data_IF_624354099854
#
_entry.id   IF_624354099854
#
_cell.length_a   1.000
_cell.length_b   1.000
_cell.length_c   1.000
_cell.angle_alpha   90.00
_cell.angle_beta   90.00
_cell.angle_gamma   90.00
#
_symmetry.space_group_name_H-M   'P 1'
#
loop_
_entity.id
_entity.type
_entity.pdbx_description
1 polymer ?
#
# COMPACT_ATOMS: atom_id res chain seq x y z
N UNK A 1 -4.74 -11.15 -8.93
CA UNK A 1 -3.93 -12.06 -8.02
C UNK A 1 -2.99 -11.28 -7.68
N UNK A 2 -2.75 -10.56 -6.76
CA UNK A 2 -1.28 -10.56 -6.36
C UNK A 2 -0.25 -11.42 -5.96
N UNK A 3 0.84 -11.37 -6.51
CA UNK A 3 1.70 -12.32 -6.56
C UNK A 3 3.43 -11.78 -6.72
N UNK A 4 4.23 -12.21 -5.65
CA UNK A 4 5.39 -11.39 -5.65
C UNK A 4 6.01 -12.15 -7.50
N UNK A 5 7.27 -11.04 -7.81
CA UNK A 5 7.58 -11.36 -8.95
C UNK A 5 8.87 -12.81 -8.99
N UNK A 6 8.83 -13.51 -9.92
CA UNK A 6 9.44 -14.96 -10.13
C UNK A 6 11.22 -14.11 -9.92
N UNK A 7 11.57 -15.19 -9.40
CA UNK A 7 13.21 -14.85 -8.98
C UNK A 7 14.14 -14.27 -7.55
N UNK A 8 15.04 -14.32 -7.06
CA UNK A 8 15.36 -13.83 -6.15
C UNK A 8 15.14 -12.40 -6.03
N UNK A 9 14.48 -12.39 -4.06
CA UNK A 9 13.86 -10.80 -3.83
C UNK A 9 14.01 -10.92 -1.96
N UNK A 10 14.63 -9.91 -2.09
CA UNK A 10 14.40 -9.78 -0.56
C UNK A 10 13.24 -8.80 -0.12
N UNK A 11 12.24 -9.44 1.23
CA UNK A 11 11.20 -8.85 1.98
C UNK A 11 11.62 -8.09 2.54
N UNK A 12 11.41 -6.68 2.61
CA UNK A 12 11.85 -5.66 3.19
C UNK A 12 11.34 -5.42 4.63
N UNK A 13 9.62 -4.88 4.20
CA UNK A 13 8.65 -4.41 5.13
C UNK A 13 6.96 -4.27 4.14
N UNK A 14 6.14 -4.64 5.03
CA UNK A 14 4.99 -4.90 4.55
C UNK A 14 4.29 -3.65 5.58
N UNK A 15 3.66 -2.96 4.78
CA UNK A 15 3.37 -1.04 5.02
C UNK A 15 1.76 -1.52 4.34
N UNK A 16 1.25 -0.82 5.49
CA UNK A 16 -0.46 -1.14 5.13
C UNK A 16 -0.61 0.32 5.43
N UNK A 17 -1.64 0.90 4.60
CA UNK A 17 -2.36 1.74 4.80
C UNK A 17 -3.78 2.18 4.27
N UNK A 18 -4.72 2.79 5.13
CA UNK A 18 -6.02 2.84 5.31
C UNK A 18 -6.23 4.73 5.31
N UNK A 19 -7.59 4.95 3.73
CA UNK A 19 -7.18 5.78 3.81
C UNK A 19 -8.50 6.44 3.28
N UNK A 20 -8.82 7.81 3.36
CA UNK A 20 -10.41 7.71 2.23
C UNK A 20 -10.23 8.45 1.14
N UNK A 21 -11.05 7.23 0.16
CA UNK A 21 -10.68 7.42 -1.38
C UNK A 21 -10.51 9.36 -1.70
N UNK A 22 -9.90 8.82 -2.63
CA UNK A 22 -9.39 10.83 -3.15
C UNK A 22 -8.20 11.56 -3.05
N UNK A 23 -8.15 12.54 -2.43
CA UNK A 23 -6.63 13.20 -2.70
C UNK A 23 -5.94 12.46 -1.12
N UNK A 24 -6.41 12.40 0.24
CA UNK A 24 -6.05 11.51 1.01
C UNK A 24 -4.84 10.05 0.72
N UNK A 25 -6.03 9.44 0.26
CA UNK A 25 -5.45 8.23 -0.42
C UNK A 25 -3.83 8.03 -1.66
N UNK A 26 -4.22 9.27 -2.31
CA UNK A 26 -3.25 10.07 -3.36
C UNK A 26 -2.28 9.95 -2.26
N UNK A 27 -1.91 11.04 -1.28
CA UNK A 27 -0.97 11.19 -0.77
C UNK A 27 0.04 9.92 0.81
N UNK A 28 -1.12 9.62 0.72
CA UNK A 28 -0.78 8.05 1.81
C UNK A 28 -0.21 7.15 0.45
N UNK A 29 -0.14 6.74 -0.64
CA UNK A 29 0.53 5.86 -1.42
C UNK A 29 1.59 6.36 -2.26
N UNK A 30 1.50 7.99 -2.06
CA UNK A 30 2.76 8.77 -2.34
C UNK A 30 4.39 8.12 -1.11
N UNK A 31 3.64 8.33 -0.09
CA UNK A 31 4.25 8.41 1.27
C UNK A 31 4.47 6.86 1.31
N UNK A 32 3.73 5.77 1.00
CA UNK A 32 4.64 4.14 0.63
C UNK A 32 5.81 4.25 -0.37
N UNK A 33 6.01 4.86 -1.68
CA UNK A 33 6.75 4.75 -2.28
C UNK A 33 7.91 5.45 -1.35
N UNK A 34 7.95 6.54 -1.07
CA UNK A 34 8.92 7.24 -0.62
C UNK A 34 9.83 6.21 0.86
N UNK A 35 8.66 5.18 1.78
CA UNK A 35 9.23 5.35 2.63
C UNK A 35 9.99 3.51 2.18
N UNK A 36 9.68 2.82 1.34
CA UNK A 36 10.01 1.73 0.55
C UNK A 36 11.28 2.10 -0.10
N UNK A 37 11.75 3.19 -1.08
CA UNK A 37 12.55 3.47 -1.30
C UNK A 37 13.94 3.96 -0.33
N UNK A 38 13.29 4.75 0.72
CA UNK A 38 14.30 4.84 2.25
C UNK A 38 14.97 3.11 2.70
N UNK A 39 14.40 2.22 2.20
CA UNK A 39 14.54 0.91 3.17
C UNK A 39 15.32 0.08 1.88
N UNK A 40 15.88 0.81 0.73
CA UNK A 40 16.26 0.13 -0.05
C UNK A 40 15.56 -0.64 -1.05
N UNK A 41 14.17 -0.48 -1.15
CA UNK A 41 13.03 -1.71 -1.86
C UNK A 41 13.70 -0.57 -3.51
N UNK A 42 13.68 -1.70 -4.68
CA UNK A 42 13.20 -1.23 -5.83
C UNK A 42 12.37 -1.87 -5.99
N UNK A 43 11.54 -2.08 -5.57
CA UNK A 43 9.77 -2.74 -6.23
C UNK A 43 8.70 -2.77 -5.12
N UNK A 44 7.49 -2.40 -5.38
CA UNK A 44 6.39 -2.79 -4.60
C UNK A 44 5.55 -3.36 -4.67
N UNK A 45 4.81 -4.43 -4.23
CA UNK A 45 3.69 -5.70 -4.20
C UNK A 45 2.73 -5.36 -3.56
N UNK A 46 1.28 -5.17 -4.30
CA UNK A 46 0.31 -4.59 -3.52
C UNK A 46 -0.04 -6.25 -2.87
N UNK A 47 -0.43 -6.49 -1.78
CA UNK A 47 -0.58 -8.07 -1.48
C UNK A 47 -2.34 -8.15 -1.10
N UNK A 48 -2.57 -7.18 -0.90
CA UNK A 48 -3.94 -7.19 -0.58
C UNK A 48 -4.79 -5.64 -0.94
N UNK A 49 -6.18 -5.81 -1.44
CA UNK A 49 -7.01 -4.05 -1.82
C UNK A 49 -8.02 -4.16 -1.55
N UNK A 50 -8.81 -3.77 -0.59
CA UNK A 50 -9.92 -3.84 -0.09
C UNK A 50 -10.51 -2.06 0.29
N UNK A 51 -11.91 -2.71 -0.62
CA UNK A 51 -12.33 -0.87 -0.30
C UNK A 51 -13.49 -1.20 0.20
N UNK A 52 -14.39 -0.35 1.38
CA UNK A 52 -15.20 -0.28 2.68
C UNK A 52 -15.47 1.11 2.63
N UNK A 53 -16.84 0.90 3.14
CA UNK A 53 -17.98 2.14 3.77
C UNK A 53 -17.48 2.30 4.92
N UNK A 54 -17.36 3.20 5.52
CA UNK A 54 -17.20 3.76 6.98
C UNK A 54 -17.88 5.07 7.04
N UNK A 55 -18.75 5.13 8.34
CA UNK A 55 -19.60 6.20 9.12
C UNK A 55 -18.62 7.19 9.42
N UNK A 56 -18.46 8.59 9.48
CA UNK A 56 -18.09 9.34 10.17
C UNK A 56 -18.69 10.87 9.83
N UNK A 57 -18.95 10.83 11.52
CA UNK A 57 -19.63 12.24 11.58
C UNK A 57 -21.36 12.11 10.87
N UNK A 58 -21.91 10.86 10.84
CA UNK A 58 -23.62 11.03 10.28
C UNK A 58 -22.91 10.77 8.67
N UNK A 59 -22.03 10.83 7.96
CA UNK A 59 -21.51 10.67 6.70
C UNK A 59 -21.07 9.47 5.84
N UNK A 60 -21.40 8.77 5.24
CA UNK A 60 -21.15 8.11 4.58
C UNK A 60 -19.51 8.02 3.75
N UNK A 61 -18.28 7.19 3.85
CA UNK A 61 -17.06 7.48 3.16
C UNK A 61 -16.58 6.59 2.69
N UNK A 62 -16.00 6.46 1.53
CA UNK A 62 -15.34 5.77 0.94
C UNK A 62 -14.07 5.49 1.51
N UNK A 63 -13.47 3.77 2.00
CA UNK A 63 -12.28 3.73 2.64
C UNK A 63 -11.68 3.14 1.92
N UNK A 64 -10.26 3.00 1.77
CA UNK A 64 -9.36 1.69 0.90
C UNK A 64 -8.42 1.43 1.77
N UNK A 65 -7.97 0.03 2.10
CA UNK A 65 -7.31 -0.48 2.89
C UNK A 65 -6.17 -1.47 1.59
N UNK A 66 -5.11 -0.93 1.74
CA UNK A 66 -4.35 -1.59 0.91
C UNK A 66 -2.79 -1.90 1.75
N UNK A 67 -2.33 -3.67 1.63
CA UNK A 67 -1.40 -3.77 2.13
C UNK A 67 -0.50 -3.74 1.19
N UNK A 68 1.12 -2.99 1.47
CA UNK A 68 2.09 -3.57 0.34
C UNK A 68 3.38 -4.33 1.21
N UNK A 69 4.07 -4.82 0.15
CA UNK A 69 5.28 -5.47 0.18
C UNK A 69 6.26 -4.86 -0.40
N UNK A 70 7.36 -4.07 0.55
CA UNK A 70 8.56 -3.32 -0.49
C UNK A 70 9.45 -4.71 -0.43
N UNK A 71 10.05 -4.87 -1.52
CA UNK A 71 11.11 -5.64 -1.52
C UNK A 71 12.18 -4.90 -2.48
N UNK A 72 13.27 -5.95 -2.68
CA UNK A 72 14.43 -5.42 -3.61
C UNK A 72 14.54 -6.45 -3.90
N UNK A 73 14.78 -6.73 -5.41
CA UNK A 73 15.38 -8.13 -6.68
C UNK A 73 16.69 -7.92 -6.51
N UNK A 74 16.77 -8.75 -6.68
CA UNK A 74 18.48 -9.46 -7.14
C UNK A 74 18.86 -8.84 -8.06
#
# INVERSE_FOLDING_TARGET
MRQFPSGAYDKLEVITIEAEVGTQLLSATKSVRQSAAQKGANAIVILNDTEFSQSVDKRKVKVRRIVYSAIRRR
#
